data_IF_456798410217
#
_entry.id   IF_456798410217
#
_cell.length_a   1.000
_cell.length_b   1.000
_cell.length_c   1.000
_cell.angle_alpha   90.00
_cell.angle_beta   90.00
_cell.angle_gamma   90.00
#
_symmetry.space_group_name_H-M   'P 1'
#
loop_
_entity.id
_entity.type
_entity.pdbx_description
1 polymer ?
#
# COMPACT_ATOMS: atom_id res chain seq x y z
N UNK A 1 -24.45 -6.78 -10.25
CA UNK A 1 -25.58 -7.30 -9.10
C UNK A 1 -26.76 -7.54 -10.05
N UNK A 2 -27.73 -8.68 -9.54
CA UNK A 2 -28.66 -8.98 -10.33
C UNK A 2 -30.00 -8.11 -10.44
N UNK A 3 -29.77 -7.23 -9.00
CA UNK A 3 -30.76 -5.94 -9.09
C UNK A 3 -30.09 -4.97 -8.43
N UNK A 4 -30.88 -3.68 -9.39
CA UNK A 4 -30.26 -2.53 -9.09
C UNK A 4 -30.50 -1.92 -7.73
N UNK A 5 -29.75 -1.10 -7.14
CA UNK A 5 -29.41 -0.66 -5.68
C UNK A 5 -30.59 0.23 -5.77
N UNK A 6 -31.35 1.14 -6.99
CA UNK A 6 -32.58 1.74 -6.46
C UNK A 6 -33.71 1.16 -5.77
N UNK A 7 -33.90 -0.15 -6.99
CA UNK A 7 -34.93 -1.33 -6.55
C UNK A 7 -34.68 -1.74 -5.30
N UNK A 8 -33.62 -1.98 -4.56
CA UNK A 8 -33.44 -2.75 -3.42
C UNK A 8 -33.93 -1.88 -2.44
N UNK A 9 -33.30 -0.76 -2.40
CA UNK A 9 -34.15 0.34 -1.48
C UNK A 9 -35.63 0.72 -1.35
N UNK A 10 -35.95 0.76 -2.65
CA UNK A 10 -37.61 0.93 -2.90
C UNK A 10 -38.80 -0.57 -2.01
N UNK A 11 -38.27 -1.66 -1.98
CA UNK A 11 -38.82 -3.02 -1.23
C UNK A 11 -38.19 -2.52 0.39
N UNK A 12 -37.38 -2.16 0.59
CA UNK A 12 -36.97 -1.74 2.23
C UNK A 12 -38.34 -0.29 2.49
N UNK A 13 -37.61 1.00 2.02
CA UNK A 13 -38.76 1.06 2.29
C UNK A 13 -40.04 1.28 2.53
N UNK A 14 -40.87 0.49 1.36
CA UNK A 14 -42.18 -0.09 1.36
C UNK A 14 -42.19 -0.64 2.81
N UNK A 15 -41.47 -1.55 3.19
CA UNK A 15 -41.56 -2.23 4.60
C UNK A 15 -41.30 -1.75 5.52
N UNK A 16 -40.07 -0.69 5.55
CA UNK A 16 -40.07 -0.16 7.14
C UNK A 16 -41.15 0.78 7.37
N UNK A 17 -41.61 1.61 6.28
CA UNK A 17 -43.20 2.12 5.99
C UNK A 17 -44.68 1.33 6.14
N UNK A 18 -44.48 0.19 6.77
CA UNK A 18 -45.90 -0.87 6.88
C UNK A 18 -45.96 -0.94 5.59
N UNK A 19 -45.95 -0.96 4.04
CA UNK A 19 -46.54 -0.87 2.64
C UNK A 19 -46.48 -2.61 3.00
N UNK A 20 -47.02 -2.83 1.17
CA UNK A 20 -46.90 -4.03 1.00
C UNK A 20 -45.84 -4.08 -0.06
N UNK A 21 -44.89 -4.40 0.52
CA UNK A 21 -43.41 -4.53 -0.03
C UNK A 21 -43.28 -6.08 -0.65
N UNK A 22 -44.50 -6.88 -0.72
CA UNK A 22 -44.37 -7.89 -1.70
C UNK A 22 -45.05 -7.60 -3.15
N UNK A 23 -45.51 -6.72 -3.17
CA UNK A 23 -46.61 -5.79 -4.33
C UNK A 23 -44.99 -5.34 -5.32
N UNK A 24 -44.60 -4.53 -4.29
CA UNK A 24 -43.27 -3.56 -4.79
C UNK A 24 -42.23 -4.60 -5.32
N UNK A 25 -42.14 -5.38 -4.96
CA UNK A 25 -41.05 -6.76 -5.21
C UNK A 25 -41.00 -6.89 -6.43
N UNK A 26 -42.59 -7.97 -6.71
CA UNK A 26 -43.39 -8.23 -8.14
C UNK A 26 -43.20 -6.91 -8.84
N UNK A 27 -43.48 -6.07 -9.01
CA UNK A 27 -43.58 -4.62 -9.66
C UNK A 27 -42.19 -4.27 -10.07
N UNK A 28 -40.92 -4.77 -9.39
CA UNK A 28 -39.59 -4.38 -9.76
C UNK A 28 -39.12 -5.72 -10.32
N UNK A 29 -40.18 -6.97 -11.05
CA UNK A 29 -39.31 -8.06 -11.08
C UNK A 29 -38.43 -8.84 -10.21
N UNK A 30 -38.35 -8.22 -9.04
CA UNK A 30 -37.88 -9.09 -8.31
C UNK A 30 -38.26 -10.60 -7.19
N UNK A 31 -37.62 -11.18 -7.52
CA UNK A 31 -38.05 -12.88 -6.38
C UNK A 31 -38.24 -12.45 -5.03
N UNK A 32 -39.63 -13.15 -4.80
CA UNK A 32 -40.01 -12.48 -3.62
C UNK A 32 -39.59 -13.54 -2.64
N UNK A 33 -38.92 -14.64 -2.66
CA UNK A 33 -37.72 -15.12 -1.79
C UNK A 33 -36.45 -14.45 -1.49
N UNK A 34 -36.00 -13.50 -2.49
CA UNK A 34 -34.95 -12.54 -2.41
C UNK A 34 -35.26 -11.49 -1.79
N UNK A 35 -36.70 -10.66 -1.99
CA UNK A 35 -37.26 -9.49 -1.42
C UNK A 35 -37.38 -9.85 0.13
N UNK A 36 -38.15 -11.12 0.68
CA UNK A 36 -38.30 -11.39 1.89
C UNK A 36 -36.94 -11.47 2.71
N UNK A 37 -35.86 -12.15 2.02
CA UNK A 37 -34.50 -12.27 2.99
C UNK A 37 -34.01 -10.87 2.99
N UNK A 38 -34.34 -10.03 2.18
CA UNK A 38 -33.74 -8.17 2.14
C UNK A 38 -34.30 -7.61 3.62
N UNK A 39 -35.77 -8.08 3.68
CA UNK A 39 -36.35 -7.16 4.47
C UNK A 39 -36.29 -7.83 6.36
N UNK A 40 -36.43 -9.34 5.88
CA UNK A 40 -36.09 -9.88 7.02
C UNK A 40 -34.45 -10.20 7.50
N UNK A 41 -33.46 -9.69 6.52
CA UNK A 41 -32.16 -9.31 7.42
C UNK A 41 -32.17 -7.77 7.87
N UNK A 42 -32.84 -6.95 7.17
CA UNK A 42 -33.38 -4.97 7.32
C UNK A 42 -33.94 -5.55 8.87
N UNK A 43 -34.78 -6.04 9.11
CA UNK A 43 -35.76 -6.27 10.38
C UNK A 43 -34.92 -6.65 11.36
N UNK A 44 -33.81 -7.96 11.53
CA UNK A 44 -32.96 -8.51 12.56
C UNK A 44 -32.03 -7.25 12.55
N UNK A 45 -32.02 -6.83 11.81
CA UNK A 45 -30.60 -5.46 12.17
C UNK A 45 -30.74 -4.14 12.26
N UNK A 46 -31.99 -4.23 12.28
CA UNK A 46 -32.31 -1.86 11.76
C UNK A 46 -31.83 -1.64 11.11
N UNK A 47 -31.16 -2.04 10.10
CA UNK A 47 -30.37 -1.76 8.48
C UNK A 47 -31.48 -1.59 7.58
N UNK A 48 -32.51 -0.88 7.25
CA UNK A 48 -33.05 -0.15 6.62
C UNK A 48 -32.98 0.10 5.06
N UNK A 49 -31.56 0.86 5.34
CA UNK A 49 -30.98 1.92 4.18
C UNK A 49 -29.40 1.22 3.92
N UNK A 50 -29.23 -0.02 4.41
CA UNK A 50 -28.34 -0.44 4.01
C UNK A 50 -28.58 -1.81 3.22
N UNK A 51 -27.61 -1.59 1.26
CA UNK A 51 -28.42 -3.13 0.83
C UNK A 51 -27.81 -4.52 1.46
N UNK A 52 -28.77 -5.57 1.40
CA UNK A 52 -27.95 -6.48 1.94
C UNK A 52 -27.41 -7.09 1.28
N UNK A 53 -26.47 -6.75 0.32
CA UNK A 53 -25.76 -7.59 -0.77
C UNK A 53 -23.95 -7.71 0.45
N UNK A 54 -23.71 -8.75 0.96
CA UNK A 54 -22.79 -9.00 1.41
C UNK A 54 -21.76 -9.05 0.82
N UNK A 55 -20.20 -8.57 0.43
CA UNK A 55 -19.68 -8.71 -0.27
C UNK A 55 -19.29 -10.92 -1.10
N UNK A 56 -19.68 -10.84 -1.98
CA UNK A 56 -19.52 -11.61 -2.14
C UNK A 56 -17.86 -13.00 -2.12
N UNK A 57 -17.76 -13.50 -1.35
CA UNK A 57 -16.65 -14.63 -1.40
C UNK A 57 -15.86 -13.80 0.04
N UNK A 58 -14.78 -14.09 0.41
CA UNK A 58 -13.88 -13.59 1.28
C UNK A 58 -12.47 -13.77 1.28
N UNK A 59 -11.09 -12.98 1.76
CA UNK A 59 -10.25 -13.63 1.43
C UNK A 59 -9.71 -14.70 2.77
N UNK A 60 -9.74 -15.99 2.23
CA UNK A 60 -9.59 -17.03 3.28
C UNK A 60 -7.62 -17.44 3.01
N UNK A 61 -7.13 -18.19 3.86
CA UNK A 61 -5.60 -18.60 3.98
C UNK A 61 -4.98 -17.56 3.60
N UNK A 62 -4.93 -16.20 4.12
CA UNK A 62 -3.76 -15.15 3.84
C UNK A 62 -2.73 -15.44 5.06
N UNK A 63 -1.50 -15.76 4.41
CA UNK A 63 -0.17 -16.19 5.13
C UNK A 63 0.18 -15.38 5.45
N UNK A 64 0.71 -14.07 4.90
CA UNK A 64 0.99 -12.50 5.50
C UNK A 64 -0.01 -11.65 6.19
N UNK A 65 0.26 -11.46 7.08
CA UNK A 65 -0.77 -10.22 7.88
C UNK A 65 -0.07 -9.07 7.95
N UNK A 66 -0.76 -7.85 8.82
CA UNK A 66 -0.44 -6.78 8.96
C UNK A 66 1.06 -6.58 9.38
N UNK A 67 0.93 -7.71 10.59
CA UNK A 67 2.50 -7.80 11.37
C UNK A 67 3.47 -8.29 11.05
N UNK A 68 3.16 -8.98 9.57
CA UNK A 68 4.47 -8.94 9.03
C UNK A 68 4.99 -8.40 7.99
N UNK A 69 4.48 -7.22 7.45
CA UNK A 69 4.26 -6.20 6.46
C UNK A 69 5.06 -5.59 7.66
N UNK A 70 4.88 -5.26 8.43
CA UNK A 70 4.99 -3.93 9.22
C UNK A 70 6.96 -4.53 10.07
N UNK A 71 6.79 -5.73 10.48
CA UNK A 71 8.65 -6.35 10.18
C UNK A 71 9.43 -5.81 9.18
N UNK A 72 8.57 -6.24 7.90
CA UNK A 72 9.25 -6.05 6.97
C UNK A 72 9.94 -4.60 6.32
N UNK A 73 9.12 -3.97 6.40
CA UNK A 73 9.12 -2.13 6.63
C UNK A 73 10.20 -1.80 7.32
N UNK A 74 10.12 -2.30 8.90
CA UNK A 74 11.09 -2.44 9.76
C UNK A 74 12.37 -2.51 9.58
N UNK A 75 12.56 -3.16 9.01
CA UNK A 75 13.84 -3.83 8.09
C UNK A 75 14.42 -3.27 7.24
N UNK A 76 13.73 -2.61 6.11
CA UNK A 76 13.78 -1.71 4.97
C UNK A 76 14.17 -0.41 5.68
N UNK A 77 13.72 0.13 6.58
CA UNK A 77 13.94 1.22 7.27
C UNK A 77 15.77 1.11 7.99
N UNK A 78 16.39 -0.03 7.87
CA UNK A 78 17.60 -0.05 8.69
C UNK A 78 18.22 -0.90 7.92
N UNK A 79 17.58 -1.25 6.46
CA UNK A 79 18.63 -1.29 5.35
C UNK A 79 17.81 -1.70 4.32
N UNK A 80 17.90 -0.48 3.40
CA UNK A 80 17.32 -0.04 2.32
C UNK A 80 17.68 -1.00 1.21
N UNK A 81 19.15 -1.87 1.39
CA UNK A 81 19.40 -2.21 0.04
C UNK A 81 18.58 -3.95 0.22
N UNK A 82 17.72 -4.42 0.95
CA UNK A 82 17.32 -5.61 1.54
C UNK A 82 16.36 -6.01 -0.41
N UNK A 83 17.11 -7.06 -0.23
CA UNK A 83 16.47 -7.67 -1.83
C UNK A 83 15.30 -8.32 -1.66
N UNK A 84 14.30 -8.37 -2.31
CA UNK A 84 12.32 -9.50 -2.26
C UNK A 84 13.04 -10.92 -1.97
N UNK A 85 14.36 -11.32 -2.25
CA UNK A 85 14.49 -12.69 -1.78
C UNK A 85 15.19 -12.76 -0.27
N UNK A 86 15.98 -11.91 0.48
CA UNK A 86 16.09 -12.00 1.70
C UNK A 86 14.58 -11.28 2.49
N UNK A 87 14.11 -10.79 2.21
CA UNK A 87 12.55 -10.56 2.74
C UNK A 87 11.77 -11.87 2.58
N UNK A 88 11.97 -12.43 2.05
CA UNK A 88 11.28 -14.14 2.15
C UNK A 88 11.88 -15.03 2.94
N UNK A 89 13.51 -14.78 3.12
CA UNK A 89 14.00 -15.70 3.96
C UNK A 89 13.92 -15.21 5.47
N UNK A 90 14.02 -13.94 5.55
CA UNK A 90 14.11 -13.10 6.95
C UNK A 90 11.97 -13.56 7.79
N UNK A 91 11.07 -13.39 6.33
CA UNK A 91 9.56 -14.46 7.31
C UNK A 91 9.78 -15.55 7.50
N UNK A 92 10.66 -16.74 6.66
CA UNK A 92 10.98 -17.81 6.79
C UNK A 92 11.57 -18.01 8.68
N UNK A 93 12.57 -17.07 8.26
CA UNK A 93 13.71 -17.76 9.85
C UNK A 93 12.73 -16.83 10.79
N UNK A 94 12.32 -16.06 10.74
CA UNK A 94 11.65 -15.37 12.14
C UNK A 94 9.78 -15.87 12.67
N UNK A 95 9.06 -16.08 11.37
CA UNK A 95 7.90 -16.58 11.47
C UNK A 95 7.43 -17.52 10.83
N UNK A 96 8.28 -18.80 10.73
CA UNK A 96 7.96 -20.29 9.63
C UNK A 96 7.30 -19.84 8.55
N UNK A 97 7.05 -18.80 8.02
CA UNK A 97 6.13 -18.09 6.97
C UNK A 97 6.81 -18.66 5.51
N UNK A 98 6.14 -19.14 4.77
CA UNK A 98 7.24 -20.05 3.38
C UNK A 98 6.32 -19.16 2.30
N UNK A 99 6.39 -18.13 1.94
CA UNK A 99 6.11 -17.07 0.92
C UNK A 99 6.60 -17.21 -0.33
N UNK A 100 6.04 -16.87 -1.85
CA UNK A 100 6.78 -16.44 -2.72
C UNK A 100 7.25 -14.96 -2.98
N UNK A 101 8.62 -15.05 -3.38
CA UNK A 101 9.06 -13.63 -3.67
C UNK A 101 7.98 -12.45 -4.24
N UNK A 102 7.11 -13.02 -5.47
CA UNK A 102 5.82 -12.10 -5.45
C UNK A 102 4.91 -11.70 -4.16
N UNK A 103 5.06 -12.88 -3.51
CA UNK A 103 3.58 -12.23 -2.54
C UNK A 103 4.03 -11.20 -1.57
N UNK A 104 5.46 -10.85 -1.34
CA UNK A 104 5.90 -10.06 -0.42
C UNK A 104 6.29 -9.09 -1.76
N UNK A 105 6.37 -8.98 -2.56
CA UNK A 105 6.53 -7.66 -3.68
C UNK A 105 5.19 -7.12 -3.62
N UNK A 106 3.94 -7.94 -3.40
CA UNK A 106 2.58 -7.44 -3.58
C UNK A 106 2.14 -7.06 -2.05
N UNK A 107 2.23 -7.63 -1.36
CA UNK A 107 2.34 -6.72 -0.06
C UNK A 107 2.59 -5.81 0.33
N UNK A 108 4.22 -5.75 -0.33
CA UNK A 108 5.19 -3.77 -0.09
C UNK A 108 4.16 -3.08 -0.77
N UNK A 109 4.01 -3.24 -1.97
CA UNK A 109 3.41 -2.13 -2.81
C UNK A 109 2.21 -1.84 -2.50
N UNK A 110 1.34 -3.03 -1.60
CA UNK A 110 -0.06 -2.46 -1.23
C UNK A 110 0.44 -1.33 -0.48
N UNK A 111 1.63 -1.13 0.53
CA UNK A 111 1.45 -0.01 1.16
C UNK A 111 2.07 0.94 0.66
N UNK A 112 2.11 1.46 -0.73
CA UNK A 112 2.88 2.60 -1.46
C UNK A 112 4.39 2.38 -1.30
N UNK A 113 5.12 1.61 -0.82
CA UNK A 113 6.46 1.78 -1.20
C UNK A 113 6.97 1.21 -2.83
N UNK A 114 7.68 2.23 -2.80
CA UNK A 114 8.77 2.17 -4.18
C UNK A 114 10.19 1.61 -3.98
N UNK A 115 10.63 0.88 -4.06
CA UNK A 115 11.94 0.95 -4.50
C UNK A 115 12.23 1.53 -5.08
N UNK A 116 13.39 2.23 -5.43
CA UNK A 116 14.39 2.77 -6.27
C UNK A 116 15.67 2.84 -6.57
N UNK A 117 16.11 2.22 -7.36
CA UNK A 117 17.46 2.03 -7.38
C UNK A 117 18.92 3.11 -6.69
N UNK A 118 19.00 2.56 -5.62
CA UNK A 118 20.00 3.19 -5.01
C UNK A 118 21.27 3.41 -5.85
N UNK A 119 21.97 4.34 -5.48
CA UNK A 119 23.00 5.02 -6.02
C UNK A 119 24.19 4.49 -5.06
N UNK A 120 24.73 3.29 -5.40
CA UNK A 120 26.04 2.98 -4.32
C UNK A 120 27.19 3.94 -4.51
N UNK A 121 27.58 4.87 -3.79
CA UNK A 121 28.73 6.00 -3.46
C UNK A 121 29.56 4.81 -2.85
N UNK A 122 31.13 5.66 -3.12
CA UNK A 122 32.27 5.25 -2.37
C UNK A 122 32.26 5.11 -1.03
N UNK A 123 32.56 4.91 -0.05
CA UNK A 123 32.42 5.03 1.30
C UNK A 123 33.58 5.45 1.81
N UNK A 124 34.55 6.02 0.62
CA UNK A 124 35.55 6.98 0.98
C UNK A 124 34.83 8.73 1.33
N UNK A 125 34.19 8.89 0.56
CA UNK A 125 33.51 10.00 0.67
C UNK A 125 33.07 10.72 2.07
N UNK A 126 32.74 9.53 2.63
CA UNK A 126 31.50 9.35 4.05
C UNK A 126 32.32 9.53 4.96
N UNK A 127 33.61 8.97 5.58
CA UNK A 127 34.48 9.03 6.26
C UNK A 127 34.58 10.14 6.90
N UNK A 128 34.57 10.03 8.33
CA UNK A 128 34.91 11.16 9.41
C UNK A 128 35.79 12.56 8.88
N UNK A 129 36.99 12.54 8.71
CA UNK A 129 38.06 13.22 8.10
C UNK A 129 37.51 13.91 6.50
N UNK A 130 37.11 13.44 5.63
CA UNK A 130 36.72 13.53 4.05
C UNK A 130 35.42 14.78 4.49
N UNK A 131 34.57 14.11 5.18
CA UNK A 131 33.28 14.92 5.45
C UNK A 131 33.81 16.21 5.62
N UNK A 132 34.67 16.58 6.73
CA UNK A 132 34.96 18.15 7.70
C UNK A 132 36.15 18.93 6.09
N UNK A 133 36.91 17.53 5.61
CA UNK A 133 37.86 18.50 4.52
C UNK A 133 36.49 18.77 3.09
N UNK A 134 35.66 18.49 3.09
CA UNK A 134 34.69 18.47 1.37
C UNK A 134 34.21 20.11 2.56
N UNK A 135 33.44 19.54 4.02
CA UNK A 135 33.33 21.19 4.00
C UNK A 135 33.89 22.23 4.24
N UNK A 136 35.13 22.42 4.40
CA UNK A 136 36.22 23.10 4.54
C UNK A 136 36.94 23.97 3.28
N UNK A 137 36.62 22.89 2.40
CA UNK A 137 37.04 23.48 0.72
C UNK A 137 35.91 23.71 0.26
N UNK A 138 34.27 23.40 0.74
CA UNK A 138 33.01 24.47 -0.22
C UNK A 138 33.30 25.75 0.93
N UNK A 139 33.18 26.03 1.79
CA UNK A 139 33.38 27.48 2.73
C UNK A 139 34.29 28.14 2.44
N UNK A 140 35.66 27.53 2.22
CA UNK A 140 36.73 28.45 1.39
C UNK A 140 36.47 28.71 -0.15
N UNK A 141 35.75 27.82 -1.11
CA UNK A 141 35.54 28.17 -2.10
C UNK A 141 33.97 29.62 -2.51
N UNK A 142 33.48 29.69 -1.26
CA UNK A 142 32.49 30.14 -1.31
C UNK A 142 32.91 31.55 -0.72
N UNK A 143 34.31 31.91 0.34
CA UNK A 143 34.80 32.94 0.74
C UNK A 143 35.60 33.76 -0.61
N UNK A 144 35.97 32.77 -1.44
CA UNK A 144 37.23 33.13 -2.39
C UNK A 144 35.69 33.65 -3.67
N UNK A 145 34.94 33.14 -3.82
CA UNK A 145 33.72 33.68 -4.56
C UNK A 145 33.16 34.62 -4.19
N UNK A 146 33.03 34.87 -2.86
CA UNK A 146 32.71 36.34 -2.46
C UNK A 146 33.59 37.25 -2.68
N UNK A 147 34.83 36.83 -2.39
CA UNK A 147 35.87 38.45 -2.63
C UNK A 147 36.18 38.49 -4.01
N UNK A 148 35.31 37.75 -5.09
CA UNK A 148 35.27 38.25 -6.56
C UNK A 148 36.60 37.43 -7.02
N UNK A 149 36.95 36.95 -6.67
CA UNK A 149 37.99 35.98 -7.00
C UNK A 149 37.40 34.98 -8.37
N UNK A 150 38.31 34.69 -9.35
CA UNK A 150 37.57 33.72 -10.49
C UNK A 150 38.15 32.76 -10.54
N UNK A 151 36.96 31.33 -10.62
CA UNK A 151 37.94 30.14 -9.99
C UNK A 151 37.65 29.19 -10.82
N UNK A 152 39.21 28.27 -11.58
CA UNK A 152 39.55 27.55 -12.29
C UNK A 152 39.55 26.18 -12.35
N UNK A 153 38.91 25.48 -12.50
CA UNK A 153 39.01 23.61 -11.91
C UNK A 153 39.85 23.30 -13.38
N UNK A 154 40.87 22.14 -12.80
CA UNK A 154 41.28 21.57 -13.94
C UNK A 154 41.20 20.08 -13.12
N UNK A 155 40.70 19.07 -13.71
CA UNK A 155 41.05 17.72 -13.82
C UNK A 155 41.55 16.94 -14.65
N UNK A 156 42.15 15.53 -14.33
CA UNK A 156 42.64 14.86 -15.14
C UNK A 156 41.16 13.45 -15.63
N UNK A 157 41.53 13.08 -16.97
CA UNK A 157 40.17 12.36 -17.31
C UNK A 157 41.61 11.74 -18.14
N UNK A 158 40.81 9.98 -17.78
CA UNK A 158 41.57 9.30 -18.50
C UNK A 158 41.11 8.43 -19.43
N UNK A 159 41.70 8.32 -20.81
CA UNK A 159 40.98 8.03 -22.21
C UNK A 159 41.38 6.19 -21.96
N UNK A 160 40.47 5.01 -22.52
CA UNK A 160 40.73 4.24 -22.53
C UNK A 160 41.02 3.82 -23.65
N UNK A 161 42.28 3.50 -24.16
CA UNK A 161 42.81 3.03 -25.51
C UNK A 161 42.22 1.44 -25.96
#
# INVERSE_FOLDING_TARGET
>A
MLYDESTVKRVLRAARDGQDWQDVAVKNDVKLRTAYRWVNTAQANDTWGVTPCRPRGGRRNIKITDHHVDYLLCLLDEICYLTLDEMVDALEVRFNVKVSRQTVKHHIDDRMYTMKQTHRDNNYRNLPHNKVLRRDYVVDLLSYKAAGKKIFYVDETNFNL
#
